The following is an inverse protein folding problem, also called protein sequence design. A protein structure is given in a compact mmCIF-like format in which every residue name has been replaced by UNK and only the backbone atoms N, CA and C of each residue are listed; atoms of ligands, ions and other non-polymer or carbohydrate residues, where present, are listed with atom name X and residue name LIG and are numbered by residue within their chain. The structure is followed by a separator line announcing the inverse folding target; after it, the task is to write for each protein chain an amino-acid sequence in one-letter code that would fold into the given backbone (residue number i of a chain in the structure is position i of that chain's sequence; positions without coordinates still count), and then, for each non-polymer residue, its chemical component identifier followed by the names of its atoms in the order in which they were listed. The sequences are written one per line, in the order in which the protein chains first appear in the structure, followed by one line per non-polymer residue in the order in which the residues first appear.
data_IF_363692466431
#
_entry.id   IF_363692466431
#
_cell.length_a   1.000
_cell.length_b   1.000
_cell.length_c   1.000
_cell.angle_alpha   90.00
_cell.angle_beta   90.00
_cell.angle_gamma   90.00
#
_symmetry.space_group_name_H-M   'P 1'
#
loop_
_entity.id
_entity.type
_entity.pdbx_description
1 polymer ?
#
# COMPACT_ATOMS: atom_id res chain seq x y z
N UNK A 1 -8.96 6.99 -49.18
CA UNK A 1 -10.28 7.98 -49.51
C UNK A 1 -11.23 6.61 -50.20
N UNK A 2 -12.46 6.25 -48.87
CA UNK A 2 -14.03 6.01 -49.02
C UNK A 2 -14.25 4.65 -49.24
N UNK A 3 -13.64 3.76 -48.22
CA UNK A 3 -14.81 2.32 -47.94
C UNK A 3 -15.83 3.50 -46.58
N UNK A 4 -16.01 4.79 -47.29
CA UNK A 4 -17.26 5.62 -46.55
C UNK A 4 -18.78 5.14 -47.01
N UNK A 5 -18.82 3.80 -47.77
CA UNK A 5 -20.37 3.47 -48.05
C UNK A 5 -20.55 2.41 -47.55
N UNK A 6 -19.84 1.50 -46.58
CA UNK A 6 -20.55 0.25 -46.48
C UNK A 6 -22.08 0.74 -44.88
N UNK A 7 -22.78 1.22 -45.52
CA UNK A 7 -24.20 1.89 -45.11
C UNK A 7 -24.36 0.42 -43.71
N UNK A 8 -23.78 -0.25 -43.33
CA UNK A 8 -24.08 -1.56 -42.39
C UNK A 8 -22.93 -1.22 -41.18
N UNK A 9 -22.76 -0.67 -40.34
CA UNK A 9 -21.54 -1.18 -39.37
C UNK A 9 -21.85 -2.55 -38.92
N UNK A 10 -23.29 -2.72 -38.60
CA UNK A 10 -23.92 -3.81 -38.62
C UNK A 10 -23.26 -5.51 -39.16
N UNK A 11 -22.87 -4.91 -40.07
CA UNK A 11 -22.19 -5.99 -40.76
C UNK A 11 -20.86 -6.04 -40.90
N UNK A 12 -20.31 -4.85 -40.42
CA UNK A 12 -18.55 -4.72 -40.07
C UNK A 12 -18.62 -5.72 -38.72
N UNK A 13 -19.07 -5.03 -37.80
CA UNK A 13 -19.11 -6.04 -36.32
C UNK A 13 -18.80 -7.21 -36.64
N UNK A 14 -20.39 -7.97 -37.16
CA UNK A 14 -20.85 -9.10 -37.42
C UNK A 14 -18.83 -9.93 -37.79
N UNK A 15 -19.08 -9.50 -39.06
CA UNK A 15 -17.42 -9.63 -40.01
C UNK A 15 -16.73 -10.20 -39.22
N UNK A 16 -16.44 -9.07 -38.28
CA UNK A 16 -15.13 -9.19 -37.11
C UNK A 16 -15.33 -10.29 -36.38
N UNK A 17 -16.10 -9.95 -35.69
CA UNK A 17 -17.01 -11.49 -34.69
C UNK A 17 -16.56 -12.93 -35.45
N UNK A 18 -17.24 -13.07 -36.72
CA UNK A 18 -17.10 -14.47 -37.27
C UNK A 18 -15.33 -14.31 -37.58
N UNK A 19 -14.56 -13.79 -37.34
CA UNK A 19 -13.12 -13.89 -37.73
C UNK A 19 -12.28 -13.44 -36.09
N UNK A 20 -13.08 -13.83 -35.24
CA UNK A 20 -12.63 -14.06 -33.84
C UNK A 20 -11.32 -12.03 -33.57
N UNK A 21 -11.40 -11.62 -34.56
CA UNK A 21 -10.89 -10.16 -34.03
C UNK A 21 -12.45 -9.20 -33.31
N UNK A 22 -12.10 -9.62 -31.77
CA UNK A 22 -12.98 -9.06 -31.01
C UNK A 22 -12.52 -7.45 -30.50
N UNK A 23 -11.02 -7.16 -30.81
CA UNK A 23 -10.92 -5.86 -30.62
C UNK A 23 -11.17 -4.83 -31.40
N UNK A 24 -11.08 -5.25 -32.23
CA UNK A 24 -11.64 -4.46 -33.90
C UNK A 24 -13.04 -4.52 -34.22
N UNK A 25 -13.59 -5.36 -33.73
CA UNK A 25 -15.11 -5.15 -33.35
C UNK A 25 -15.77 -4.73 -32.47
N UNK A 26 -15.52 -4.23 -30.91
CA UNK A 26 -15.48 -3.12 -30.37
C UNK A 26 -15.14 -1.70 -30.78
N UNK A 27 -13.93 -1.91 -31.43
CA UNK A 27 -13.57 -0.36 -32.35
C UNK A 27 -14.61 0.05 -33.25
N UNK A 28 -14.89 -0.77 -33.85
CA UNK A 28 -15.69 -0.10 -34.90
C UNK A 28 -17.04 -0.06 -34.48
N UNK A 29 -17.83 -0.77 -32.96
CA UNK A 29 -18.54 -0.60 -32.52
C UNK A 29 -18.81 0.94 -31.83
N UNK A 30 -17.66 0.92 -31.06
CA UNK A 30 -17.22 2.52 -30.59
C UNK A 30 -17.35 3.39 -31.29
N UNK A 31 -16.80 3.49 -32.32
CA UNK A 31 -16.82 4.77 -33.26
C UNK A 31 -18.26 5.07 -34.04
N UNK A 32 -19.08 3.83 -34.53
CA UNK A 32 -20.01 3.78 -35.25
C UNK A 32 -21.40 3.67 -34.69
N UNK A 33 -21.47 2.99 -33.91
CA UNK A 33 -22.85 2.52 -32.86
C UNK A 33 -22.69 2.46 -31.32
N UNK A 34 -22.48 3.79 -30.46
CA UNK A 34 -22.09 3.46 -29.35
C UNK A 34 -22.83 3.17 -28.47
N UNK A 35 -24.55 3.17 -28.95
CA UNK A 35 -25.58 2.72 -27.89
C UNK A 35 -25.94 1.30 -27.95
N UNK A 36 -25.02 0.11 -29.26
CA UNK A 36 -25.08 -1.26 -29.48
C UNK A 36 -23.91 -1.97 -28.25
N UNK A 37 -22.77 -1.00 -27.80
CA UNK A 37 -21.55 -0.93 -27.43
C UNK A 37 -21.92 -1.97 -25.97
N UNK A 38 -22.34 -1.53 -25.43
CA UNK A 38 -22.52 -2.36 -24.13
C UNK A 38 -23.45 -4.11 -24.33
N UNK A 39 -24.18 -4.18 -25.44
CA UNK A 39 -24.53 -5.16 -25.47
C UNK A 39 -23.61 -6.32 -26.12
N UNK A 40 -22.66 -5.54 -27.49
CA UNK A 40 -21.54 -6.39 -27.72
C UNK A 40 -20.56 -6.72 -27.02
N UNK A 41 -20.24 -6.12 -26.04
CA UNK A 41 -19.86 -6.52 -24.73
C UNK A 41 -20.27 -7.37 -23.93
N UNK A 42 -21.27 -7.22 -23.27
CA UNK A 42 -21.91 -8.53 -22.76
C UNK A 42 -21.72 -10.34 -23.69
N UNK A 43 -22.27 -9.75 -24.91
CA UNK A 43 -22.18 -10.96 -25.66
C UNK A 43 -20.97 -11.57 -25.94
N UNK A 44 -19.59 -10.69 -25.53
CA UNK A 44 -18.18 -11.37 -25.91
C UNK A 44 -17.61 -11.63 -24.29
N UNK A 45 -18.67 -11.47 -23.74
CA UNK A 45 -17.89 -11.97 -21.98
C UNK A 45 -19.11 -12.97 -22.07
N UNK A 46 -20.40 -13.41 -22.63
CA UNK A 46 -21.17 -14.76 -22.60
C UNK A 46 -20.13 -15.29 -23.20
N UNK A 47 -19.49 -15.20 -24.69
CA UNK A 47 -19.09 -16.36 -25.60
C UNK A 47 -17.66 -16.65 -25.22
N UNK A 48 -16.76 -16.44 -24.14
CA UNK A 48 -16.04 -16.78 -23.62
C UNK A 48 -14.84 -16.29 -24.35
N UNK A 49 -14.75 -15.22 -24.84
CA UNK A 49 -13.67 -14.79 -25.84
C UNK A 49 -12.84 -13.49 -25.45
N UNK A 50 -12.87 -13.21 -24.19
CA UNK A 50 -11.89 -12.52 -23.38
C UNK A 50 -10.76 -12.80 -22.83
N UNK A 51 -9.50 -13.21 -23.26
CA UNK A 51 -8.20 -13.02 -22.62
C UNK A 51 -8.10 -11.85 -22.31
N UNK A 52 -8.13 -11.15 -20.91
CA UNK A 52 -7.63 -10.03 -20.71
C UNK A 52 -6.35 -9.16 -20.85
N UNK A 53 -6.34 -9.09 -22.40
CA UNK A 53 -5.13 -8.74 -23.18
C UNK A 53 -5.51 -6.77 -22.97
N UNK A 54 -5.02 -6.08 -21.79
CA UNK A 54 -4.92 -4.83 -21.69
C UNK A 54 -4.57 -4.07 -22.81
N UNK A 55 -5.12 -3.29 -23.36
CA UNK A 55 -5.17 -2.49 -24.84
C UNK A 55 -5.30 -0.99 -23.47
N UNK A 56 -4.43 -0.52 -23.55
CA UNK A 56 -4.11 0.62 -23.02
C UNK A 56 -4.59 1.94 -24.36
N UNK A 57 -5.34 2.32 -23.51
CA UNK A 57 -6.09 3.73 -24.58
C UNK A 57 -7.01 3.91 -23.16
N UNK A 58 -6.41 5.68 -23.30
CA UNK A 58 -6.75 6.24 -21.61
C UNK A 58 -7.55 6.44 -21.39
N UNK A 59 -7.50 6.93 -20.16
CA UNK A 59 -9.38 7.25 -19.37
C UNK A 59 -10.53 6.27 -18.86
N UNK A 60 -10.56 6.06 -18.04
CA UNK A 60 -11.73 4.90 -17.24
C UNK A 60 -11.86 4.11 -16.11
N UNK A 61 -11.51 4.43 -15.20
CA UNK A 61 -11.66 4.20 -13.51
C UNK A 61 -12.24 2.73 -13.91
N UNK A 62 -11.77 1.71 -14.00
CA UNK A 62 -12.41 0.54 -13.11
C UNK A 62 -10.81 -0.33 -12.93
N UNK A 63 -10.96 -1.54 -11.72
CA UNK A 63 -9.98 -1.86 -11.27
C UNK A 63 -9.48 -3.48 -11.73
N UNK A 64 -8.13 -3.51 -12.55
CA UNK A 64 -7.85 -5.41 -12.84
C UNK A 64 -6.75 -5.38 -11.33
N UNK A 65 -7.08 -6.32 -10.54
CA UNK A 65 -6.19 -6.72 -9.89
C UNK A 65 -5.14 -7.98 -10.43
N UNK A 66 -3.80 -7.20 -11.18
CA UNK A 66 -2.53 -7.13 -11.21
C UNK A 66 -2.17 -5.97 -10.33
N UNK A 67 -1.67 -6.47 -8.78
CA UNK A 67 -0.70 -5.74 -8.08
C UNK A 67 0.72 -5.00 -8.72
N UNK A 68 0.77 -4.12 -9.85
CA UNK A 68 1.57 -3.36 -10.14
C UNK A 68 1.91 -2.10 -9.19
N UNK A 69 2.89 -2.72 -8.06
CA UNK A 69 3.13 -1.86 -7.55
C UNK A 69 4.31 -0.87 -7.47
N UNK A 70 4.78 -0.81 -8.53
CA UNK A 70 5.88 -0.32 -9.58
C UNK A 70 5.25 1.20 -9.73
N UNK A 71 4.02 1.05 -10.25
CA UNK A 71 2.90 2.42 -10.59
C UNK A 71 2.02 3.02 -9.29
N UNK A 72 2.01 2.29 -7.72
CA UNK A 72 1.57 2.44 -6.84
C UNK A 72 2.85 4.01 -6.01
N UNK A 73 3.71 4.03 -6.46
CA UNK A 73 4.53 5.05 -5.60
C UNK A 73 4.59 6.23 -6.64
N UNK A 74 3.83 5.89 -8.34
CA UNK A 74 4.58 7.18 -8.64
C UNK A 74 2.57 7.60 -8.99
N UNK A 75 1.68 6.84 -8.66
CA UNK A 75 -0.12 6.84 -8.52
C UNK A 75 0.25 7.89 -7.12
N UNK A 76 0.75 7.42 -6.11
CA UNK A 76 0.74 8.24 -4.63
C UNK A 76 1.44 9.46 -4.90
N UNK A 77 2.57 10.13 -5.73
CA UNK A 77 2.94 11.29 -5.52
C UNK A 77 2.07 11.92 -7.03
N UNK A 78 1.19 11.37 -7.16
CA UNK A 78 0.31 12.46 -8.24
C UNK A 78 -0.71 12.44 -7.22
N UNK A 79 -1.00 11.82 -6.88
CA UNK A 79 -2.52 12.81 -5.84
C UNK A 79 -1.48 13.44 -4.76
N UNK A 80 -0.25 13.40 -4.48
CA UNK A 80 0.69 14.07 -3.59
C UNK A 80 0.17 15.65 -4.34
N UNK A 81 0.38 15.91 -5.57
CA UNK A 81 0.74 17.48 -6.67
C UNK A 81 -1.04 17.47 -6.67
N UNK A 82 -1.89 17.02 -6.47
CA UNK A 82 -3.21 16.76 -6.69
C UNK A 82 -3.94 17.68 -5.58
N UNK A 83 -3.23 17.18 -4.20
CA UNK A 83 -3.68 17.96 -3.10
C UNK A 83 -4.31 16.64 -2.46
N UNK A 84 -4.52 15.27 -3.03
CA UNK A 84 -5.35 14.38 -2.97
C UNK A 84 -4.78 13.55 -1.96
N UNK A 85 -4.60 13.91 -0.38
CA UNK A 85 -3.87 13.78 0.58
C UNK A 85 -4.01 12.26 0.93
N UNK A 86 -5.98 12.28 1.06
CA UNK A 86 -5.84 10.82 1.66
C UNK A 86 -5.46 9.39 0.86
N UNK A 87 -6.17 9.88 -0.38
CA UNK A 87 -5.81 8.45 -1.42
C UNK A 87 -4.38 8.06 -1.27
N UNK A 88 -3.51 9.23 -1.59
CA UNK A 88 -2.06 9.38 -1.33
C UNK A 88 -1.71 8.35 -0.36
N UNK A 89 -2.36 8.37 0.83
CA UNK A 89 -1.53 7.95 2.19
C UNK A 89 -1.97 6.24 1.96
N UNK A 90 -3.78 5.84 1.54
CA UNK A 90 -3.80 4.72 0.98
C UNK A 90 -3.67 4.01 0.70
N UNK A 91 -2.81 4.48 -0.58
CA UNK A 91 -1.70 4.07 -1.63
C UNK A 91 -0.44 3.64 -1.16
N UNK A 92 0.25 4.12 -0.65
CA UNK A 92 1.30 4.11 0.16
C UNK A 92 0.89 2.92 1.46
N UNK A 93 -0.01 2.79 1.80
CA UNK A 93 -0.26 1.99 2.85
C UNK A 93 -0.75 0.44 2.16
N UNK A 94 -0.57 0.30 0.93
CA UNK A 94 -1.47 -0.51 0.23
C UNK A 94 0.47 -1.76 0.46
N UNK A 95 1.42 -0.37 0.25
CA UNK A 95 2.85 -1.48 -0.30
C UNK A 95 2.96 -2.09 1.22
N UNK A 96 3.57 -3.49 0.76
CA UNK A 96 3.82 -4.02 1.90
C UNK A 96 5.10 -4.55 2.10
N UNK A 97 5.75 -4.87 2.78
CA UNK A 97 7.52 -5.36 3.76
C UNK A 97 7.78 -6.79 2.54
N UNK A 98 6.43 -7.86 2.03
CA UNK A 98 6.66 -8.74 1.52
C UNK A 98 7.08 -8.63 -0.23
N UNK A 99 7.09 -7.45 -0.49
CA UNK A 99 7.39 -7.35 -1.90
C UNK A 99 8.83 -7.24 -2.35
N UNK A 100 8.83 -6.94 -3.85
CA UNK A 100 10.17 -6.98 -4.61
C UNK A 100 10.68 -5.38 -4.17
N UNK A 101 10.39 -4.97 -3.57
CA UNK A 101 10.23 -3.57 -3.25
C UNK A 101 11.62 -3.45 -2.26
N UNK A 102 12.55 -2.82 -2.68
CA UNK A 102 13.46 -2.34 -1.27
C UNK A 102 13.54 -1.93 -0.39
N UNK A 103 13.70 -2.21 0.57
CA UNK A 103 13.58 -1.48 2.22
C UNK A 103 13.24 -0.55 2.55
N UNK A 104 14.27 0.48 2.02
CA UNK A 104 14.78 1.94 1.99
C UNK A 104 13.61 2.65 1.24
N UNK A 105 13.35 2.35 0.29
CA UNK A 105 12.33 2.93 -0.59
C UNK A 105 10.77 2.14 0.16
N UNK A 106 10.26 1.45 0.74
CA UNK A 106 9.88 0.96 1.75
C UNK A 106 9.32 2.36 2.97
N UNK A 107 10.75 2.00 3.45
CA UNK A 107 10.33 2.98 4.71
C UNK A 107 10.89 4.70 4.33
N UNK A 108 10.96 5.16 3.09
CA UNK A 108 10.65 6.47 2.73
C UNK A 108 9.08 6.93 2.87
N UNK A 109 8.74 5.85 1.63
CA UNK A 109 6.77 5.91 1.82
C UNK A 109 6.09 5.98 2.64
N UNK A 110 6.52 4.96 3.39
CA UNK A 110 5.68 5.19 4.75
C UNK A 110 6.26 6.69 5.74
N UNK A 111 6.96 6.88 5.80
CA UNK A 111 7.26 8.00 6.53
C UNK A 111 6.65 9.35 5.37
N UNK A 112 6.47 9.19 4.17
CA UNK A 112 5.64 10.52 3.69
C UNK A 112 4.30 10.36 4.02
N UNK A 113 3.81 9.00 4.00
CA UNK A 113 2.22 8.49 4.63
C UNK A 113 2.03 9.15 5.91
N UNK A 114 2.83 8.90 7.01
CA UNK A 114 2.39 9.76 7.73
C UNK A 114 2.41 11.07 8.15
N UNK A 115 3.15 11.84 7.43
CA UNK A 115 3.70 13.35 7.47
C UNK A 115 2.47 14.24 6.62
N UNK A 116 2.14 13.13 5.83
CA UNK A 116 1.04 13.60 4.67
C UNK A 116 -0.61 13.32 5.99
N UNK A 117 -0.50 12.69 6.24
CA UNK A 117 -1.38 12.05 7.71
C UNK A 117 -1.27 13.19 8.63
N UNK A 118 -0.53 13.54 8.87
CA UNK A 118 -0.19 14.66 10.36
C UNK A 118 -0.32 15.81 9.73
N UNK A 119 -0.16 16.20 8.76
CA UNK A 119 -0.15 17.76 7.93
C UNK A 119 -2.12 17.91 7.63
N UNK A 120 -2.30 16.66 6.72
CA UNK A 120 -3.16 17.08 5.79
C UNK A 120 -4.65 16.51 6.36
N UNK A 121 -4.37 15.52 7.19
CA UNK A 121 -5.61 14.42 7.47
C UNK A 121 -6.12 14.77 8.92
N UNK A 122 -7.39 14.32 9.81
CA UNK A 122 -8.11 14.88 11.01
C UNK A 122 -7.07 13.48 11.55
N UNK A 123 -6.67 14.00 12.96
CA UNK A 123 -6.02 13.08 13.96
C UNK A 123 -6.60 11.56 14.28
N UNK A 124 -7.67 11.53 14.24
CA UNK A 124 -8.01 9.88 14.12
C UNK A 124 -7.93 9.25 13.07
N UNK A 125 -7.44 9.86 12.31
CA UNK A 125 -6.92 9.44 10.92
C UNK A 125 -5.69 8.96 10.70
N UNK A 126 -4.84 10.31 11.20
CA UNK A 126 -3.67 10.38 11.11
C UNK A 126 -2.92 8.97 12.40
N UNK A 127 -3.41 9.10 13.35
CA UNK A 127 -2.95 8.04 14.52
C UNK A 127 -3.44 6.57 13.91
N UNK A 128 -4.39 6.62 13.25
CA UNK A 128 -4.47 5.03 12.58
C UNK A 128 -3.43 4.98 11.22
N UNK A 129 -2.97 5.75 10.70
CA UNK A 129 -2.00 5.39 9.76
C UNK A 129 -1.02 5.19 10.23
N UNK A 130 -0.56 5.85 11.16
CA UNK A 130 0.57 5.46 12.15
C UNK A 130 0.59 4.37 12.60
N UNK A 131 -0.17 4.13 13.44
CA UNK A 131 -0.31 2.55 13.80
C UNK A 131 -0.42 1.23 13.35
N UNK A 132 -0.33 2.00 11.49
CA UNK A 132 -0.79 0.54 10.52
C UNK A 132 0.69 1.02 10.15
N UNK A 133 1.77 1.79 10.03
CA UNK A 133 2.42 1.50 9.31
C UNK A 133 3.70 1.22 10.52
N UNK A 134 3.85 1.84 12.04
CA UNK A 134 4.32 1.44 13.38
C UNK A 134 5.10 -0.15 13.29
N UNK A 135 3.87 -1.14 13.18
CA UNK A 135 4.66 -2.37 13.10
C UNK A 135 5.87 -2.70 11.82
N UNK A 136 5.19 -2.72 11.13
CA UNK A 136 5.85 -2.53 9.36
C UNK A 136 7.43 -1.93 9.35
N UNK A 137 7.45 -0.19 10.30
CA UNK A 137 8.94 0.15 10.27
C UNK A 137 9.71 -0.94 11.43
N UNK A 138 9.07 -1.46 12.62
CA UNK A 138 9.90 -2.28 13.12
C UNK A 138 10.34 -3.32 12.49
N UNK A 139 9.37 -4.13 11.95
CA UNK A 139 9.80 -5.04 11.34
C UNK A 139 10.98 -4.92 10.21
N UNK A 140 10.95 -3.58 8.97
CA UNK A 140 12.07 -3.36 8.59
C UNK A 140 13.48 -2.58 9.07
N UNK A 141 13.25 -3.29 11.10
CA UNK A 141 14.49 -2.91 11.33
C UNK A 141 14.77 -1.10 11.72
N UNK A 142 13.45 -0.67 11.14
CA UNK A 142 13.19 1.08 11.72
C UNK A 142 12.90 1.40 12.86
N UNK A 143 12.93 0.52 14.05
CA UNK A 143 12.03 0.60 15.58
C UNK A 143 11.99 2.52 15.99
N UNK A 144 13.24 3.22 15.77
CA UNK A 144 13.40 4.58 16.26
C UNK A 144 12.62 5.35 15.41
N UNK A 145 12.72 5.27 14.32
CA UNK A 145 11.45 5.92 12.85
C UNK A 145 10.03 5.57 13.76
N UNK A 146 10.30 4.88 13.84
CA UNK A 146 8.64 4.30 14.47
C UNK A 146 8.17 5.03 15.55
N UNK A 147 8.83 4.32 16.67
CA UNK A 147 8.88 5.19 17.95
C UNK A 147 8.63 6.99 17.73
N UNK A 148 9.21 7.62 17.03
CA UNK A 148 9.43 9.29 16.29
C UNK A 148 7.79 9.61 16.18
N UNK A 149 7.18 8.25 14.78
CA UNK A 149 6.06 8.39 14.38
C UNK A 149 4.94 8.67 15.11
N UNK A 150 4.86 7.75 16.44
CA UNK A 150 3.99 7.39 17.42
C UNK A 150 3.95 8.71 18.20
N UNK A 151 5.45 9.17 18.23
CA UNK A 151 5.60 10.50 19.38
C UNK A 151 5.12 11.62 18.81
N UNK A 152 4.76 11.91 17.14
CA UNK A 152 4.21 13.08 16.55
C UNK A 152 2.55 12.72 16.82
N UNK A 153 1.56 11.76 17.26
CA UNK A 153 0.41 11.91 17.29
C UNK A 153 0.20 11.44 19.10
N UNK A 154 1.39 11.52 19.63
CA UNK A 154 1.19 11.50 20.72
C UNK A 154 0.74 9.69 21.45
N UNK A 155 0.93 8.59 20.88
CA UNK A 155 0.65 7.18 21.14
C UNK A 155 2.12 6.75 21.59
N UNK A 156 1.92 7.84 22.77
CA UNK A 156 3.20 7.23 23.96
C UNK A 156 3.41 6.09 24.58
N UNK A 157 2.14 5.41 24.25
CA UNK A 157 2.24 3.67 24.74
C UNK A 157 3.20 2.95 23.44
N UNK A 158 2.82 3.19 22.51
CA UNK A 158 2.77 2.29 21.15
C UNK A 158 4.56 3.05 21.32
N UNK A 159 4.86 3.45 20.65
CA UNK A 159 6.47 4.44 20.98
C UNK A 159 7.49 4.05 21.96
N UNK A 160 7.09 3.62 23.49
CA UNK A 160 7.77 2.83 24.44
C UNK A 160 7.61 1.29 23.86
N UNK A 161 6.82 1.09 23.75
CA UNK A 161 6.80 -0.57 22.44
C UNK A 161 8.09 -0.89 21.82
N UNK A 162 7.76 0.45 20.61
CA UNK A 162 9.25 0.33 19.44
C UNK A 162 10.47 0.72 19.97
N UNK A 163 10.74 1.69 20.60
CA UNK A 163 11.75 1.73 21.49
C UNK A 163 12.31 0.39 22.32
N UNK A 164 11.48 -0.58 23.03
CA UNK A 164 11.89 -1.78 23.80
C UNK A 164 12.14 -2.55 22.44
N UNK A 165 11.59 -2.80 21.27
CA UNK A 165 11.80 -3.44 20.23
C UNK A 165 12.92 -2.87 19.51
N UNK A 166 13.46 -1.81 19.37
CA UNK A 166 14.80 -1.25 19.18
C UNK A 166 15.59 -1.58 20.13
N UNK A 167 15.23 -2.15 21.26
CA UNK A 167 16.83 -2.53 22.41
C UNK A 167 17.03 -1.05 22.93
N UNK A 168 16.36 0.14 22.46
CA UNK A 168 16.98 1.33 23.42
C UNK A 168 15.83 1.66 24.41
N UNK A 169 16.42 0.76 25.84
CA UNK A 169 15.82 0.70 26.87
C UNK A 169 15.79 1.61 27.95
N UNK A 170 16.86 2.69 28.00
CA UNK A 170 16.83 4.03 28.52
C UNK A 170 15.85 5.05 27.97
N UNK A 171 15.47 5.16 26.17
CA UNK A 171 14.48 5.68 25.75
C UNK A 171 13.38 5.35 26.04
N UNK A 172 12.99 4.11 26.02
CA UNK A 172 11.38 3.36 26.52
C UNK A 172 11.48 3.98 27.69
N UNK A 173 11.98 3.74 28.66
CA UNK A 173 12.31 4.34 30.36
C UNK A 173 12.24 5.48 30.65
N UNK A 174 12.68 6.88 29.35
CA UNK A 174 12.91 7.97 30.19
C UNK A 174 10.96 8.29 29.80
N UNK A 175 10.57 7.81 28.48
CA UNK A 175 9.73 8.14 27.68
C UNK A 175 8.54 7.90 29.06
N UNK A 176 8.73 6.34 29.23
CA UNK A 176 7.52 5.81 30.19
C UNK A 176 7.33 6.32 31.36
N UNK A 177 8.41 6.54 32.29
CA UNK A 177 8.23 7.99 33.02
C UNK A 177 7.82 9.22 33.17
N UNK A 178 7.69 10.00 31.92
CA UNK A 178 7.30 10.90 31.78
C UNK A 178 5.71 11.02 31.65
N UNK A 179 5.01 9.67 31.04
CA UNK A 179 3.60 9.22 30.37
C UNK A 179 2.80 8.58 31.76
N UNK A 180 3.49 7.57 32.37
CA UNK A 180 2.82 6.72 33.00
C UNK A 180 3.75 5.82 33.76
N UNK A 181 4.25 6.33 35.65
CA UNK A 181 4.93 5.81 36.28
C UNK A 181 4.91 3.75 36.70
N UNK A 182 3.12 3.69 35.84
CA UNK A 182 2.95 2.39 36.10
C UNK A 182 3.99 1.59 34.91
N UNK A 183 3.83 2.38 33.46
CA UNK A 183 4.40 1.86 31.96
C UNK A 183 5.93 1.60 32.62
N UNK A 184 6.76 2.75 33.41
CA UNK A 184 8.02 2.90 33.40
C UNK A 184 8.39 1.42 34.49
N UNK A 185 7.43 1.31 35.72
CA UNK A 185 7.57 -0.66 35.74
C UNK A 185 7.35 -1.65 34.63
N UNK A 186 6.82 -1.47 34.04
CA UNK A 186 6.63 -2.95 32.99
C UNK A 186 8.10 -2.31 31.98
N UNK A 187 8.42 -1.00 31.68
CA UNK A 187 9.59 -1.60 30.79
C UNK A 187 10.68 -1.91 32.19
N UNK A 188 10.99 -1.27 33.04
CA UNK A 188 12.02 -2.12 34.05
C UNK A 188 11.50 -3.90 34.00
N UNK A 189 11.07 -4.39 34.18
CA UNK A 189 10.85 -5.38 34.28
C UNK A 189 10.75 -6.06 33.18
N UNK A 190 10.83 -5.94 31.77
CA UNK A 190 11.08 -6.47 30.57
C UNK A 190 12.61 -6.13 30.23
N UNK A 191 13.38 -5.30 31.11
CA UNK A 191 15.17 -4.88 30.85
C UNK A 191 15.12 -5.90 31.41
N UNK A 192 14.93 -6.24 33.20
CA UNK A 192 15.50 -7.44 34.29
C UNK A 192 15.26 -8.88 33.42
N UNK A 193 14.40 -9.36 32.48
CA UNK A 193 14.01 -10.40 31.81
C UNK A 193 15.05 -10.64 30.93
N UNK A 194 15.08 -9.88 29.81
CA UNK A 194 16.23 -9.43 29.13
C UNK A 194 18.07 -9.59 29.31
N UNK A 195 17.66 -9.02 29.98
CA UNK A 195 19.18 -9.06 31.20
C UNK A 195 19.63 -10.27 31.48
N UNK A 196 18.47 -10.83 32.11
CA UNK A 196 18.61 -12.13 32.76
C UNK A 196 18.74 -13.38 31.64
N UNK A 197 18.17 -13.55 30.31
CA UNK A 197 17.84 -13.95 29.14
C UNK A 197 19.38 -14.26 28.90
N UNK A 198 20.09 -13.16 28.65
CA UNK A 198 20.97 -12.55 28.11
C UNK A 198 22.26 -13.40 28.83
N UNK A 199 22.11 -13.08 30.36
CA UNK A 199 22.99 -13.43 31.81
C UNK A 199 23.34 -15.16 31.07
N UNK A 200 21.72 -15.72 31.40
CA UNK A 200 21.84 -17.44 31.46
C UNK A 200 22.04 -17.72 29.97
N UNK A 201 22.56 -16.93 28.94
CA UNK A 201 22.56 -16.86 27.36
C UNK A 201 24.00 -17.14 27.25
N UNK A 202 25.04 -16.18 28.06
CA UNK A 202 26.42 -16.53 28.45
C UNK A 202 26.69 -17.87 29.17
N UNK A 203 26.10 -17.89 29.90
CA UNK A 203 26.42 -19.23 30.91
C UNK A 203 26.36 -20.51 29.83
N UNK A 204 24.99 -21.14 29.58
CA UNK A 204 24.74 -21.87 28.64
C UNK A 204 25.86 -22.14 27.18
N UNK A 205 26.48 -20.76 26.65
CA UNK A 205 27.18 -21.26 25.97
C UNK A 205 28.55 -21.67 26.50
N UNK A 206 28.97 -21.99 27.65
CA UNK A 206 30.21 -22.14 28.68
C UNK A 206 29.66 -23.74 28.84
N UNK A 207 28.81 -24.31 28.50
CA UNK A 207 28.58 -25.80 28.60
C UNK A 207 28.75 -26.95 28.10
N UNK A 208 28.91 -26.67 26.60
CA UNK A 208 29.17 -27.57 25.18
C UNK A 208 30.60 -27.59 25.39
N UNK A 209 31.72 -27.60 25.96
CA UNK A 209 33.05 -28.16 25.37
C UNK A 209 33.53 -29.24 26.73
#
# INVERSE_FOLDING_TARGET
SYLLQAQRPDLAVKLYKDNGLTQDALRVCQEYMPNKLDDLREELTRSGGMNETRMNTGAGNRPTTSYNNDNILEQAARYETQGEYQRAVELYLRLMPQQDIPKETLVKAYLKASDLARKFLPENKAQHVIRTIGPRLVQLGQPNQAAEQYLHVELHKEAVEAFIAGKQWEKAKKLALEVDPQLAKYVDDLYKKHLKERGNAKELMNVDV
#
